data_IF_191255553571
#
_entry.id   IF_191255553571
#
_cell.length_a   1.000
_cell.length_b   1.000
_cell.length_c   1.000
_cell.angle_alpha   90.00
_cell.angle_beta   90.00
_cell.angle_gamma   90.00
#
_symmetry.space_group_name_H-M   'P 1'
#
loop_
_entity.id
_entity.type
_entity.pdbx_description
1 polymer ?
#
# COMPACT_ATOMS: atom_id res chain seq x y z
N UNK A 1 -22.98 -4.07 -43.81
CA UNK A 1 -21.64 -5.02 -42.80
C UNK A 1 -21.65 -3.98 -41.95
N UNK A 2 -21.67 -4.44 -40.47
CA UNK A 2 -21.43 -3.38 -39.10
C UNK A 2 -19.84 -3.59 -38.89
N UNK A 3 -19.50 -3.06 -39.19
CA UNK A 3 -18.08 -2.75 -38.47
C UNK A 3 -17.96 -2.89 -37.21
N UNK A 4 -17.15 -4.07 -36.61
CA UNK A 4 -16.61 -3.85 -35.09
C UNK A 4 -15.72 -3.15 -34.80
N UNK A 5 -15.57 -1.84 -34.01
CA UNK A 5 -14.20 -1.61 -33.59
C UNK A 5 -14.02 -2.31 -32.32
N UNK A 6 -13.07 -2.86 -32.21
CA UNK A 6 -12.34 -3.30 -30.74
C UNK A 6 -11.72 -2.04 -29.85
N UNK A 7 -12.21 -1.71 -28.97
CA UNK A 7 -11.10 -0.72 -28.50
C UNK A 7 -10.84 -1.49 -27.30
N UNK A 8 -9.11 -1.38 -27.68
CA UNK A 8 -8.27 -1.76 -26.74
C UNK A 8 -7.32 -0.53 -25.92
N UNK A 9 -8.54 -1.22 -24.70
CA UNK A 9 -7.98 -0.61 -23.63
C UNK A 9 -6.17 -0.61 -22.96
N UNK A 10 -5.34 0.02 -23.82
CA UNK A 10 -4.37 -0.11 -22.77
C UNK A 10 -4.38 0.19 -21.45
N UNK A 11 -4.51 -0.23 -20.45
CA UNK A 11 -4.41 0.05 -19.43
C UNK A 11 -3.10 0.63 -19.30
N UNK A 12 -3.00 2.10 -18.81
CA UNK A 12 -1.88 2.79 -18.48
C UNK A 12 -1.13 1.98 -17.37
N UNK A 13 -0.34 0.93 -17.17
CA UNK A 13 0.75 0.94 -16.29
C UNK A 13 1.31 1.90 -16.36
N UNK A 14 1.05 2.86 -15.37
CA UNK A 14 2.19 4.17 -15.49
C UNK A 14 3.76 3.58 -15.03
N UNK A 15 4.55 3.19 -15.82
CA UNK A 15 6.28 3.33 -15.59
C UNK A 15 6.23 4.30 -15.19
N UNK A 16 6.26 4.90 -13.84
CA UNK A 16 6.97 5.57 -13.54
C UNK A 16 8.12 5.80 -13.64
N UNK A 17 8.85 6.93 -14.78
CA UNK A 17 9.91 7.23 -15.05
C UNK A 17 10.88 7.01 -13.60
N UNK A 18 11.61 6.62 -14.04
CA UNK A 18 11.94 6.45 -12.45
C UNK A 18 13.68 7.39 -12.13
N UNK A 19 12.45 8.94 -12.83
CA UNK A 19 13.72 9.95 -12.66
C UNK A 19 14.16 10.13 -11.29
N UNK A 20 15.26 10.90 -11.27
CA UNK A 20 16.03 10.94 -9.79
C UNK A 20 15.12 12.27 -9.10
N UNK A 21 14.04 11.80 -8.71
CA UNK A 21 13.00 12.77 -7.44
C UNK A 21 14.08 13.10 -6.37
N UNK A 22 14.45 13.98 -6.41
CA UNK A 22 15.36 14.79 -5.38
C UNK A 22 13.90 14.92 -4.22
N UNK A 23 14.11 13.98 -3.09
CA UNK A 23 13.32 13.54 -2.20
C UNK A 23 13.95 15.02 -0.91
N UNK A 24 13.20 15.76 -0.74
CA UNK A 24 13.93 17.06 0.86
C UNK A 24 13.33 16.35 1.68
N UNK A 25 14.46 16.16 2.48
CA UNK A 25 14.36 16.25 3.95
C UNK A 25 14.22 14.96 4.36
N UNK A 26 15.20 13.61 3.18
CA UNK A 26 15.10 12.23 3.25
C UNK A 26 13.59 11.75 3.75
N UNK A 27 12.47 12.46 3.38
CA UNK A 27 10.83 11.72 3.68
C UNK A 27 11.27 10.27 3.15
N UNK A 28 10.73 9.46 4.02
CA UNK A 28 10.59 8.27 3.43
C UNK A 28 8.98 7.59 2.78
N UNK A 29 8.33 8.68 2.91
CA UNK A 29 6.97 8.78 2.07
C UNK A 29 7.38 9.09 0.51
N UNK A 30 8.49 10.00 0.10
CA UNK A 30 9.14 10.51 -0.98
C UNK A 30 9.99 9.54 -1.66
N UNK A 31 10.71 8.85 -0.85
CA UNK A 31 11.64 7.66 -0.65
C UNK A 31 11.36 6.45 -1.24
N UNK A 32 10.05 6.22 -0.76
CA UNK A 32 9.17 5.16 -1.43
C UNK A 32 8.31 5.30 -2.56
N UNK A 33 7.70 6.34 -2.66
CA UNK A 33 7.25 6.64 -3.87
C UNK A 33 8.17 7.12 -5.31
N UNK A 34 8.92 7.49 -5.02
CA UNK A 34 10.55 7.60 -5.76
C UNK A 34 10.97 6.18 -6.23
N UNK A 35 10.95 5.19 -5.32
CA UNK A 35 11.08 3.59 -5.58
C UNK A 35 10.35 2.78 -5.90
N UNK A 36 10.41 1.66 -4.46
CA UNK A 36 9.43 0.76 -4.52
C UNK A 36 7.87 1.38 -3.33
N UNK A 37 7.17 1.47 -3.73
CA UNK A 37 5.70 1.62 -2.99
C UNK A 37 4.96 0.22 -2.87
N UNK A 38 5.54 -0.10 -1.97
CA UNK A 38 4.62 -2.05 -2.39
C UNK A 38 3.02 -1.64 -2.08
N UNK A 39 2.49 -0.36 -1.85
CA UNK A 39 0.78 -0.62 -1.12
C UNK A 39 -0.02 -1.69 -1.40
N UNK A 40 0.31 -2.48 -2.77
CA UNK A 40 -1.05 -3.80 -2.91
C UNK A 40 -0.29 -4.76 -2.31
N UNK A 41 0.95 -4.92 -2.21
CA UNK A 41 1.58 -6.18 -1.40
C UNK A 41 1.56 -5.99 -0.44
N UNK A 42 1.77 -4.77 0.32
CA UNK A 42 1.04 -4.55 1.60
C UNK A 42 -0.20 -5.29 2.03
N UNK A 43 -1.32 -4.54 1.70
CA UNK A 43 -2.79 -4.91 1.66
C UNK A 43 -3.03 -6.57 1.97
N UNK A 44 -2.43 -7.05 0.48
CA UNK A 44 -2.34 -8.28 0.77
C UNK A 44 -1.69 -9.39 2.10
N UNK A 45 -0.43 -8.59 2.46
CA UNK A 45 0.48 -9.30 3.07
C UNK A 45 -0.66 -9.51 4.58
N UNK A 46 -1.27 -8.21 4.61
CA UNK A 46 -1.78 -8.38 5.58
C UNK A 46 -3.37 -8.85 5.72
N UNK A 47 -4.17 -9.09 4.56
CA UNK A 47 -5.20 -9.59 4.24
C UNK A 47 -4.84 -11.55 4.27
N UNK A 48 -3.56 -12.09 4.19
CA UNK A 48 -2.75 -13.46 4.05
C UNK A 48 -2.97 -13.69 5.48
N UNK A 49 -2.05 -12.53 6.30
CA UNK A 49 -1.77 -12.51 7.85
C UNK A 49 -3.58 -12.65 9.06
N UNK A 50 -4.51 -12.70 8.25
CA UNK A 50 -5.21 -12.12 9.18
C UNK A 50 -6.46 -13.48 9.35
N UNK A 51 -6.15 -13.74 10.97
CA UNK A 51 -6.82 -15.05 11.88
C UNK A 51 -8.44 -14.72 11.60
N UNK A 52 -9.01 -13.29 11.45
CA UNK A 52 -10.55 -12.71 11.97
C UNK A 52 -11.01 -12.04 10.35
N UNK A 53 -11.96 -11.81 10.23
CA UNK A 53 -12.84 -10.88 9.61
C UNK A 53 -12.63 -9.79 9.33
N UNK A 54 -12.61 -8.79 8.47
CA UNK A 54 -12.33 -7.70 8.24
C UNK A 54 -12.87 -7.00 6.74
N UNK A 55 -13.22 -5.80 6.63
CA UNK A 55 -13.21 -5.23 5.75
C UNK A 55 -12.10 -3.69 5.70
N UNK A 56 -12.02 -3.70 4.15
CA UNK A 56 -11.29 -2.44 3.66
C UNK A 56 -12.18 -1.17 3.47
N UNK A 57 -11.81 -0.35 3.75
CA UNK A 57 -12.82 1.22 3.81
C UNK A 57 -11.93 2.13 2.37
N UNK A 58 -12.61 1.25 1.40
CA UNK A 58 -11.98 2.02 0.49
C UNK A 58 -12.78 3.05 -0.09
N UNK A 59 -12.04 4.08 0.00
CA UNK A 59 -13.17 5.69 -0.38
C UNK A 59 -12.00 6.02 -1.60
N UNK A 60 -12.31 6.11 -2.93
CA UNK A 60 -11.43 6.97 -3.71
C UNK A 60 -10.93 7.71 -3.49
N UNK A 61 -10.76 8.91 -1.88
CA UNK A 61 -9.85 10.01 -1.82
C UNK A 61 -9.38 9.55 -0.82
N UNK A 62 -9.19 8.47 -0.19
CA UNK A 62 -8.27 8.35 1.31
C UNK A 62 -6.98 7.34 0.63
N UNK A 63 -5.89 7.42 1.42
CA UNK A 63 -5.07 6.64 0.85
C UNK A 63 -5.10 5.38 1.89
N UNK A 64 -4.86 4.16 1.69
CA UNK A 64 -4.96 2.65 2.54
C UNK A 64 -4.01 2.90 3.43
N UNK A 65 -2.67 3.16 3.17
CA UNK A 65 -1.60 4.25 3.81
C UNK A 65 -1.41 5.36 3.98
N UNK A 66 -1.24 6.02 5.48
CA UNK A 66 -0.99 7.63 5.08
C UNK A 66 0.11 7.92 6.18
N UNK A 67 0.82 7.13 6.47
CA UNK A 67 2.01 7.65 7.07
C UNK A 67 3.09 6.61 6.79
N UNK A 68 4.10 7.03 6.44
CA UNK A 68 5.19 6.35 6.20
C UNK A 68 6.44 7.07 7.15
N UNK A 69 7.15 6.25 7.99
CA UNK A 69 8.32 6.08 8.79
C UNK A 69 9.62 5.21 8.39
N UNK A 70 10.55 5.75 8.61
CA UNK A 70 11.99 4.98 8.71
C UNK A 70 12.02 4.26 9.72
N UNK A 71 12.13 2.54 9.05
CA UNK A 71 12.63 1.43 10.36
C UNK A 71 13.49 1.75 10.35
N UNK A 72 14.50 1.43 9.74
CA UNK A 72 15.99 2.07 9.15
C UNK A 72 16.17 2.46 8.20
N UNK A 73 16.92 3.60 8.09
CA UNK A 73 16.92 4.41 7.21
C UNK A 73 18.49 4.10 6.32
N UNK A 74 18.99 3.24 6.95
CA UNK A 74 20.75 2.70 6.40
C UNK A 74 20.12 1.69 5.49
N UNK A 75 19.26 0.75 6.17
CA UNK A 75 18.68 -0.40 5.11
C UNK A 75 17.86 0.04 4.21
N UNK A 76 17.10 1.28 4.31
CA UNK A 76 16.07 1.64 3.54
C UNK A 76 14.75 1.28 3.93
N UNK A 77 14.69 0.62 4.65
CA UNK A 77 13.49 0.01 5.42
C UNK A 77 12.70 0.82 5.90
N UNK A 78 11.17 0.85 5.81
CA UNK A 78 10.50 1.83 5.32
C UNK A 78 8.69 1.31 6.20
N UNK A 79 8.58 1.68 7.40
CA UNK A 79 7.37 1.04 7.79
C UNK A 79 6.31 2.19 7.58
N UNK A 80 4.87 1.49 7.09
CA UNK A 80 3.90 2.26 6.28
C UNK A 80 2.92 1.64 7.57
N UNK A 81 1.68 2.63 7.74
CA UNK A 81 0.98 2.92 8.55
C UNK A 81 -0.63 3.11 7.77
N UNK A 82 -1.42 2.63 8.57
CA UNK A 82 -3.07 2.92 7.99
C UNK A 82 -4.07 2.20 8.60
N UNK A 83 -5.03 3.36 9.04
CA UNK A 83 -6.27 2.95 9.42
C UNK A 83 -8.14 2.80 8.81
N UNK A 84 -7.66 2.40 7.45
CA UNK A 84 -8.61 2.35 6.82
C UNK A 84 -9.30 1.07 6.80
N UNK A 85 -9.48 -0.47 8.22
CA UNK A 85 -9.87 -1.35 7.72
C UNK A 85 -10.97 -1.54 9.07
N UNK A 86 -11.63 -2.41 9.51
CA UNK A 86 -12.82 -2.34 10.62
C UNK A 86 -12.87 -4.08 10.60
N UNK A 87 -12.90 -4.65 11.62
CA UNK A 87 -12.81 -6.03 11.72
C UNK A 87 -14.41 -6.34 12.12
N UNK A 88 -15.08 -7.11 11.63
CA UNK A 88 -16.60 -7.95 11.59
C UNK A 88 -16.65 -8.84 12.54
N UNK A 89 -17.15 -8.74 13.66
CA UNK A 89 -17.77 -10.03 14.46
C UNK A 89 -18.81 -10.56 13.74
N UNK A 90 -19.57 -11.68 14.80
CA UNK A 90 -20.45 -12.35 14.01
C UNK A 90 -21.99 -11.58 14.19
N UNK A 91 -21.95 -10.35 14.98
CA UNK A 91 -23.32 -9.54 15.37
C UNK A 91 -23.38 -8.73 13.85
N UNK A 92 -22.01 -8.72 13.59
CA UNK A 92 -21.50 -7.72 12.72
C UNK A 92 -21.66 -6.00 13.20
N UNK A 93 -20.83 -5.68 14.42
CA UNK A 93 -20.42 -4.80 14.53
C UNK A 93 -19.17 -4.92 14.15
N UNK A 94 -19.13 -3.32 13.74
CA UNK A 94 -17.53 -2.96 13.09
C UNK A 94 -16.20 -2.03 14.25
N UNK A 95 -15.67 -2.68 14.04
CA UNK A 95 -14.26 -2.34 15.42
C UNK A 95 -12.77 -1.95 14.52
N UNK A 96 -12.32 0.27 14.41
CA UNK A 96 -11.83 0.51 13.85
C UNK A 96 -10.31 -0.73 13.86
N UNK A 97 -9.16 -0.49 12.94
CA UNK A 97 -8.01 -1.01 13.12
C UNK A 97 -7.10 -0.63 12.41
N UNK A 98 -5.54 -0.53 13.46
CA UNK A 98 -4.37 -0.12 13.01
C UNK A 98 -4.02 -1.11 12.06
N UNK A 99 -3.17 -0.77 11.39
CA UNK A 99 -2.43 -2.16 10.62
C UNK A 99 -1.15 -1.10 10.00
N UNK A 100 0.23 -1.98 9.93
CA UNK A 100 1.15 -1.68 9.12
C UNK A 100 1.49 -2.54 8.21
N UNK A 101 2.90 -2.44 7.49
CA UNK A 101 3.47 -2.96 6.54
C UNK A 101 5.13 -2.21 6.42
N UNK A 102 6.18 -3.31 7.17
CA UNK A 102 7.63 -3.02 6.60
C UNK A 102 8.04 -3.88 5.40
N UNK A 103 9.12 -2.89 4.55
CA UNK A 103 9.02 -3.17 3.24
C UNK A 103 10.69 -2.28 3.06
N UNK A 104 11.04 -3.56 2.41
CA UNK A 104 12.49 -2.60 1.81
C UNK A 104 12.38 -1.66 0.49
N UNK A 105 12.61 -0.57 0.67
CA UNK A 105 12.04 0.27 -0.41
C UNK A 105 13.17 0.08 -1.52
N UNK A 106 14.20 -0.61 -1.51
CA UNK A 106 14.96 -0.31 -2.69
C UNK A 106 14.99 -1.70 -3.64
N UNK A 107 13.99 -3.23 -3.01
CA UNK A 107 13.63 -3.81 -3.44
C UNK A 107 12.19 -4.47 -3.33
N UNK A 108 11.28 -3.50 -2.79
CA UNK A 108 10.04 -4.37 -2.82
C UNK A 108 9.77 -5.09 -1.73
N UNK A 109 10.47 -5.70 -1.48
CA UNK A 109 10.24 -7.20 -0.57
C UNK A 109 9.61 -6.57 1.19
N UNK A 110 8.49 -7.49 1.17
CA UNK A 110 8.25 -7.32 2.61
C UNK A 110 8.33 -7.79 3.68
N UNK A 111 9.03 -7.19 3.94
CA UNK A 111 9.39 -7.55 5.74
C UNK A 111 8.70 -8.16 6.65
N UNK A 112 7.78 -7.59 7.29
CA UNK A 112 6.56 -7.74 7.91
C UNK A 112 5.07 -6.91 7.29
N UNK A 113 4.22 -7.41 8.28
CA UNK A 113 3.14 -6.79 8.24
C UNK A 113 2.00 -7.38 9.02
N UNK A 114 1.26 -6.64 9.93
CA UNK A 114 -0.01 -7.26 10.58
C UNK A 114 -0.81 -6.31 10.69
N UNK A 115 -2.01 -6.01 11.23
CA UNK A 115 -2.95 -5.56 12.03
C UNK A 115 -2.65 -5.25 13.91
N UNK A 116 -2.57 -4.02 13.98
CA UNK A 116 -2.04 -4.22 15.90
C UNK A 116 -2.97 -4.61 16.72
#
# INVERSE_FOLDING_TARGET
MLGVSAFSAIGAEQTVNKQNVRCSNNSPECYAKAHYNPVRKCKQAIDEKAEFRHIWLENASQQIFEKYLWHDQTKRTIQIFGQQAKAINSLGILTPLQYFCIFNANTGEIIAAAFE
#
